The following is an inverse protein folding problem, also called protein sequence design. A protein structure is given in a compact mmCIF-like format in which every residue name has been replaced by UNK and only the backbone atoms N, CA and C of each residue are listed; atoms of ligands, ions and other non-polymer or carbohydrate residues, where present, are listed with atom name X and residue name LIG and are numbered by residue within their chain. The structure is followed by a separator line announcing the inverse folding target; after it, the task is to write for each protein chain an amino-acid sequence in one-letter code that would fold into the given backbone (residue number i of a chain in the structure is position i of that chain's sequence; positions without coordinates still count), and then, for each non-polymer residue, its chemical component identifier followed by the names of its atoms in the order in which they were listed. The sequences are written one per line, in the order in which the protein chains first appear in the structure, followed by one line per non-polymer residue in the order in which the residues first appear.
data_IF_810060141052
#
_entry.id   IF_810060141052
#
_cell.length_a   1.000
_cell.length_b   1.000
_cell.length_c   1.000
_cell.angle_alpha   90.00
_cell.angle_beta   90.00
_cell.angle_gamma   90.00
#
_symmetry.space_group_name_H-M   'P 1'
#
loop_
_entity.id
_entity.type
_entity.pdbx_description
1 polymer ?
2 non-polymer ?
3 non-polymer ?
4 non-polymer ?
5 non-polymer ?
6 non-polymer ?
7 water ?
#
# COMPACT_ATOMS: atom_id res chain seq x y z
N UNK A 12 -1.63 17.15 22.70
CA UNK A 12 -2.15 17.51 21.34
C UNK A 12 -1.99 16.35 20.36
N UNK A 13 -1.17 15.37 20.72
CA UNK A 13 -0.94 14.22 19.85
C UNK A 13 -2.22 13.44 19.59
N UNK A 14 -2.76 13.58 18.38
CA UNK A 14 -3.99 12.90 18.00
C UNK A 14 -3.84 11.40 18.22
N UNK A 15 -4.93 10.74 18.63
CA UNK A 15 -4.91 9.30 18.87
C UNK A 15 -5.93 8.61 17.99
N UNK A 16 -6.68 9.41 17.24
CA UNK A 16 -7.68 8.88 16.34
C UNK A 16 -8.12 9.95 15.37
N UNK A 17 -9.05 9.59 14.50
CA UNK A 17 -9.57 10.51 13.50
C UNK A 17 -11.07 10.63 13.76
N UNK A 18 -11.59 11.85 13.71
CA UNK A 18 -13.01 12.07 13.96
C UNK A 18 -13.81 11.52 12.78
N UNK A 19 -15.07 11.19 13.03
CA UNK A 19 -15.94 10.66 11.99
C UNK A 19 -16.01 11.62 10.81
N UNK A 20 -16.03 12.92 11.09
CA UNK A 20 -16.10 13.92 10.02
C UNK A 20 -14.80 13.97 9.22
N UNK A 21 -13.66 13.95 9.90
CA UNK A 21 -12.38 13.97 9.21
C UNK A 21 -12.25 12.74 8.32
N UNK A 22 -12.69 11.59 8.84
CA UNK A 22 -12.61 10.35 8.08
C UNK A 22 -13.48 10.35 6.82
N UNK A 23 -14.76 10.67 6.98
CA UNK A 23 -15.70 10.71 5.86
C UNK A 23 -15.31 11.70 4.77
N UNK A 24 -14.90 12.90 5.16
CA UNK A 24 -14.50 13.89 4.16
C UNK A 24 -13.29 13.40 3.37
N UNK A 25 -12.37 12.74 4.06
CA UNK A 25 -11.17 12.22 3.43
C UNK A 25 -11.53 11.09 2.47
N UNK A 26 -12.23 10.09 2.97
CA UNK A 26 -12.63 8.92 2.20
C UNK A 26 -13.73 9.13 1.14
N UNK A 27 -14.74 9.93 1.44
CA UNK A 27 -15.78 10.14 0.44
C UNK A 27 -15.27 10.99 -0.71
N UNK A 28 -14.46 12.01 -0.43
CA UNK A 28 -13.90 12.85 -1.49
C UNK A 28 -12.98 12.01 -2.37
N UNK A 29 -12.24 11.10 -1.74
CA UNK A 29 -11.32 10.23 -2.47
C UNK A 29 -12.10 9.31 -3.38
N UNK A 30 -13.23 8.80 -2.89
CA UNK A 30 -14.05 7.91 -3.70
C UNK A 30 -14.58 8.67 -4.91
N UNK A 31 -14.96 9.92 -4.71
CA UNK A 31 -15.48 10.73 -5.82
C UNK A 31 -14.37 10.96 -6.84
N UNK A 32 -13.18 11.25 -6.36
CA UNK A 32 -12.05 11.48 -7.25
C UNK A 32 -11.80 10.21 -8.05
N UNK A 33 -11.92 9.07 -7.38
CA UNK A 33 -11.72 7.80 -8.03
C UNK A 33 -12.72 7.58 -9.16
N UNK A 34 -13.98 7.91 -8.89
CA UNK A 34 -15.03 7.77 -9.90
C UNK A 34 -14.79 8.70 -11.08
N UNK A 35 -14.34 9.92 -10.80
CA UNK A 35 -14.06 10.88 -11.86
C UNK A 35 -12.99 10.31 -12.80
N UNK A 36 -12.06 9.55 -12.24
CA UNK A 36 -10.97 8.95 -13.00
C UNK A 36 -11.36 7.58 -13.57
N UNK A 37 -12.65 7.28 -13.47
CA UNK A 37 -13.21 6.03 -13.99
C UNK A 37 -12.83 4.73 -13.30
N UNK A 38 -12.50 4.78 -12.01
CA UNK A 38 -12.20 3.52 -11.30
C UNK A 38 -13.59 3.05 -10.84
N UNK A 39 -13.89 1.75 -10.99
CA UNK A 39 -15.19 1.20 -10.58
C UNK A 39 -15.39 1.05 -9.07
N UNK A 40 -15.69 2.15 -8.41
CA UNK A 40 -15.91 2.14 -6.97
C UNK A 40 -17.37 1.89 -6.61
N UNK A 41 -17.63 0.80 -5.92
CA UNK A 41 -18.98 0.44 -5.51
C UNK A 41 -19.24 0.96 -4.09
N UNK A 42 -20.47 0.87 -3.64
CA UNK A 42 -20.83 1.35 -2.30
C UNK A 42 -20.08 0.62 -1.18
N UNK A 43 -19.98 -0.69 -1.28
CA UNK A 43 -19.30 -1.49 -0.28
C UNK A 43 -17.82 -1.12 -0.10
N UNK A 44 -17.19 -0.73 -1.20
CA UNK A 44 -15.78 -0.35 -1.19
C UNK A 44 -15.50 0.91 -0.38
N UNK A 45 -16.52 1.76 -0.24
CA UNK A 45 -16.37 2.98 0.53
C UNK A 45 -16.78 2.65 1.95
N UNK A 46 -15.81 2.29 2.79
CA UNK A 46 -16.07 1.90 4.17
C UNK A 46 -15.06 2.47 5.18
N UNK A 47 -15.16 2.01 6.42
CA UNK A 47 -14.28 2.48 7.47
C UNK A 47 -12.89 1.83 7.48
N UNK A 48 -12.59 1.03 6.47
CA UNK A 48 -11.29 0.39 6.37
C UNK A 48 -10.46 0.97 5.22
N UNK A 49 -11.11 1.77 4.37
CA UNK A 49 -10.46 2.35 3.20
C UNK A 49 -9.37 3.37 3.56
N UNK A 50 -9.63 4.16 4.59
CA UNK A 50 -8.67 5.15 5.02
C UNK A 50 -7.73 4.51 6.02
N UNK A 51 -6.45 4.45 5.68
CA UNK A 51 -5.44 3.82 6.55
C UNK A 51 -4.46 4.81 7.17
N UNK A 52 -4.21 4.62 8.46
CA UNK A 52 -3.26 5.45 9.22
C UNK A 52 -2.29 4.42 9.83
N UNK A 53 -1.02 4.45 9.42
CA UNK A 53 -0.04 3.48 9.88
C UNK A 53 0.65 3.75 11.22
N UNK A 54 -0.09 3.58 12.31
CA UNK A 54 0.48 3.81 13.62
C UNK A 54 -0.18 4.96 14.36
N UNK A 55 -0.29 4.83 15.68
CA UNK A 55 -0.91 5.83 16.53
C UNK A 55 -0.29 7.22 16.41
N UNK A 56 1.04 7.26 16.23
CA UNK A 56 1.71 8.55 16.12
C UNK A 56 1.55 9.18 14.74
N UNK A 57 0.84 8.48 13.85
CA UNK A 57 0.63 9.01 12.51
C UNK A 57 -0.73 9.71 12.41
N UNK A 58 -1.54 9.58 13.46
CA UNK A 58 -2.85 10.23 13.48
C UNK A 58 -2.64 11.73 13.51
N UNK A 59 -1.44 12.16 13.89
CA UNK A 59 -1.13 13.59 13.92
C UNK A 59 -1.19 14.17 12.52
N UNK A 60 -1.34 13.31 11.52
CA UNK A 60 -1.45 13.77 10.14
C UNK A 60 -2.69 14.65 10.02
N UNK A 61 -3.68 14.40 10.87
CA UNK A 61 -4.91 15.15 10.84
C UNK A 61 -4.92 16.35 11.78
N UNK A 62 -3.73 16.68 12.27
CA UNK A 62 -3.55 17.83 13.15
C UNK A 62 -3.71 19.04 12.22
N UNK A 63 -2.99 19.01 11.10
CA UNK A 63 -3.07 20.09 10.12
C UNK A 63 -3.80 19.65 8.84
N UNK A 64 -4.13 18.36 8.76
CA UNK A 64 -4.86 17.85 7.60
C UNK A 64 -4.10 17.28 6.43
N UNK A 65 -4.83 16.60 5.54
CA UNK A 65 -4.27 15.97 4.36
C UNK A 65 -3.74 16.92 3.29
N UNK A 66 -3.89 18.22 3.50
CA UNK A 66 -3.38 19.19 2.53
C UNK A 66 -2.27 20.06 3.10
N UNK A 67 -1.70 19.63 4.22
CA UNK A 67 -0.62 20.38 4.85
C UNK A 67 0.69 20.14 4.11
N UNK A 68 0.83 18.95 3.52
CA UNK A 68 2.05 18.62 2.80
C UNK A 68 3.08 17.98 3.72
N UNK A 69 2.74 17.85 4.99
CA UNK A 69 3.65 17.27 5.98
C UNK A 69 3.86 15.77 5.78
N UNK A 70 5.07 15.29 6.08
CA UNK A 70 5.40 13.86 5.92
C UNK A 70 4.81 12.97 7.02
N UNK A 71 3.83 12.17 6.64
CA UNK A 71 3.17 11.24 7.56
C UNK A 71 2.82 9.99 6.74
N UNK A 72 2.64 8.87 7.43
CA UNK A 72 2.32 7.62 6.76
C UNK A 72 0.83 7.29 6.92
N UNK A 73 0.08 7.59 5.87
CA UNK A 73 -1.37 7.37 5.82
C UNK A 73 -1.81 7.38 4.35
N UNK A 74 -2.82 6.59 4.04
CA UNK A 74 -3.30 6.51 2.66
C UNK A 74 -4.68 5.90 2.57
N UNK A 75 -5.25 5.96 1.37
CA UNK A 75 -6.56 5.38 1.14
C UNK A 75 -6.43 4.29 0.09
N UNK A 76 -7.17 3.20 0.31
CA UNK A 76 -7.15 2.12 -0.64
C UNK A 76 -8.57 1.60 -0.89
N UNK A 77 -8.99 1.60 -2.15
CA UNK A 77 -10.30 1.09 -2.55
C UNK A 77 -10.02 -0.19 -3.31
N UNK A 78 -10.47 -1.31 -2.78
CA UNK A 78 -10.23 -2.60 -3.41
C UNK A 78 -11.42 -3.09 -4.21
N UNK A 79 -11.24 -3.20 -5.53
CA UNK A 79 -12.33 -3.64 -6.41
C UNK A 79 -12.25 -5.13 -6.69
N UNK A 80 -11.10 -5.74 -6.41
CA UNK A 80 -10.94 -7.16 -6.65
C UNK A 80 -9.84 -7.77 -5.82
N UNK A 81 -10.09 -8.97 -5.31
CA UNK A 81 -9.12 -9.73 -4.52
C UNK A 81 -9.60 -11.16 -4.70
N UNK A 82 -9.35 -11.67 -5.90
CA UNK A 82 -9.76 -13.00 -6.31
C UNK A 82 -8.68 -14.05 -6.03
N UNK A 83 -9.03 -15.09 -5.26
CA UNK A 83 -8.06 -16.14 -4.94
C UNK A 83 -7.52 -16.84 -6.18
N UNK A 84 -8.37 -17.00 -7.19
CA UNK A 84 -8.00 -17.66 -8.43
C UNK A 84 -7.60 -19.11 -8.14
N UNK A 85 -8.27 -19.71 -7.17
CA UNK A 85 -8.00 -21.10 -6.79
C UNK A 85 -8.82 -22.07 -7.64
N UNK A 86 -10.01 -21.65 -8.07
CA UNK A 86 -10.86 -22.50 -8.90
C UNK A 86 -10.19 -22.94 -10.20
N UNK A 87 -10.23 -24.24 -10.48
CA UNK A 87 -9.63 -24.75 -11.70
C UNK A 87 -8.16 -25.11 -11.58
N UNK A 88 -7.59 -24.91 -10.40
CA UNK A 88 -6.19 -25.22 -10.15
C UNK A 88 -5.98 -26.70 -9.81
N UNK A 89 -4.93 -27.32 -10.36
CA UNK A 89 -4.72 -28.73 -10.02
C UNK A 89 -4.44 -28.77 -8.52
N UNK A 90 -4.89 -29.82 -7.84
CA UNK A 90 -4.70 -29.95 -6.40
C UNK A 90 -3.27 -29.74 -5.92
N UNK A 91 -2.30 -30.13 -6.75
CA UNK A 91 -0.91 -29.97 -6.38
C UNK A 91 -0.44 -28.54 -6.23
N UNK A 92 -1.20 -27.60 -6.78
CA UNK A 92 -0.85 -26.19 -6.72
C UNK A 92 -1.35 -25.53 -5.44
N UNK A 93 -2.06 -26.29 -4.62
CA UNK A 93 -2.62 -25.78 -3.37
C UNK A 93 -1.61 -25.08 -2.44
N UNK A 94 -0.41 -25.64 -2.29
CA UNK A 94 0.59 -25.01 -1.40
C UNK A 94 1.25 -23.74 -1.95
N UNK A 95 1.10 -23.49 -3.25
CA UNK A 95 1.70 -22.32 -3.88
C UNK A 95 0.66 -21.34 -4.44
N UNK A 96 -0.62 -21.66 -4.27
CA UNK A 96 -1.70 -20.82 -4.78
C UNK A 96 -1.70 -19.44 -4.12
N UNK A 97 -1.20 -19.38 -2.89
CA UNK A 97 -1.14 -18.15 -2.12
C UNK A 97 -0.23 -17.08 -2.74
N UNK A 98 0.59 -17.47 -3.71
CA UNK A 98 1.49 -16.54 -4.38
C UNK A 98 0.82 -15.98 -5.62
N UNK A 99 -0.35 -16.54 -5.94
CA UNK A 99 -1.10 -16.13 -7.12
C UNK A 99 -2.35 -15.34 -6.73
N UNK A 100 -3.40 -15.44 -7.56
CA UNK A 100 -4.61 -14.70 -7.27
C UNK A 100 -4.53 -13.37 -8.00
N UNK A 101 -5.62 -12.60 -7.99
CA UNK A 101 -5.64 -11.30 -8.67
C UNK A 101 -6.26 -10.22 -7.78
N UNK A 102 -5.54 -9.12 -7.61
CA UNK A 102 -6.03 -8.02 -6.77
C UNK A 102 -5.93 -6.69 -7.51
N UNK A 103 -7.02 -5.93 -7.49
CA UNK A 103 -7.08 -4.63 -8.16
C UNK A 103 -7.49 -3.59 -7.11
N UNK A 104 -6.65 -2.58 -6.90
CA UNK A 104 -6.94 -1.54 -5.92
C UNK A 104 -6.57 -0.17 -6.47
N UNK A 105 -7.25 0.85 -5.97
CA UNK A 105 -6.95 2.22 -6.35
C UNK A 105 -6.34 2.80 -5.07
N UNK A 106 -5.17 3.41 -5.17
CA UNK A 106 -4.52 3.99 -4.00
C UNK A 106 -4.47 5.50 -4.14
N UNK A 107 -4.83 6.20 -3.07
CA UNK A 107 -4.79 7.66 -3.08
C UNK A 107 -3.92 8.16 -1.95
N UNK A 108 -2.86 8.87 -2.31
CA UNK A 108 -1.91 9.40 -1.34
C UNK A 108 -1.83 10.92 -1.48
N UNK A 109 -2.02 11.62 -0.38
CA UNK A 109 -1.97 13.06 -0.41
C UNK A 109 -0.55 13.60 -0.35
N UNK A 110 -0.35 14.87 -0.74
CA UNK A 110 0.96 15.52 -0.77
C UNK A 110 1.83 15.35 0.48
N UNK A 111 3.02 14.79 0.28
CA UNK A 111 3.94 14.57 1.38
C UNK A 111 3.73 13.28 2.15
N UNK A 112 2.54 12.69 2.01
CA UNK A 112 2.23 11.44 2.73
C UNK A 112 2.84 10.21 2.07
N UNK A 113 3.03 9.16 2.87
CA UNK A 113 3.65 7.92 2.38
C UNK A 113 2.87 6.65 2.63
N UNK A 114 3.20 5.64 1.83
CA UNK A 114 2.74 4.28 2.03
C UNK A 114 4.10 3.86 2.61
N UNK A 115 4.14 3.43 3.89
CA UNK A 115 5.40 3.05 4.54
C UNK A 115 6.20 1.83 4.08
N UNK A 116 7.51 1.84 4.39
CA UNK A 116 8.42 0.75 4.03
C UNK A 116 7.89 -0.60 4.49
N UNK A 117 7.83 -1.54 3.55
CA UNK A 117 7.36 -2.89 3.85
C UNK A 117 7.66 -3.79 2.68
N UNK A 118 7.49 -5.10 2.89
CA UNK A 118 7.68 -6.07 1.83
C UNK A 118 6.68 -7.17 2.04
N UNK A 119 6.42 -7.95 1.00
CA UNK A 119 5.47 -9.05 1.07
C UNK A 119 6.22 -10.32 0.73
N UNK A 120 5.95 -11.41 1.43
CA UNK A 120 6.62 -12.65 1.12
C UNK A 120 6.01 -13.31 -0.10
N UNK A 121 4.70 -13.12 -0.27
CA UNK A 121 3.99 -13.76 -1.37
C UNK A 121 3.47 -12.85 -2.48
N UNK A 122 3.14 -11.61 -2.14
CA UNK A 122 2.56 -10.70 -3.13
C UNK A 122 3.50 -9.86 -4.00
N UNK A 123 3.27 -9.93 -5.30
CA UNK A 123 4.01 -9.17 -6.28
C UNK A 123 3.04 -8.09 -6.78
N UNK A 124 3.51 -6.83 -6.82
CA UNK A 124 2.69 -5.69 -7.22
C UNK A 124 3.12 -5.04 -8.52
N UNK A 125 2.26 -4.18 -9.05
CA UNK A 125 2.54 -3.42 -10.27
C UNK A 125 1.84 -2.07 -10.09
N UNK A 126 2.45 -0.99 -10.57
CA UNK A 126 1.86 0.33 -10.42
C UNK A 126 1.57 1.04 -11.73
N UNK A 127 0.43 1.72 -11.77
CA UNK A 127 0.01 2.50 -12.92
C UNK A 127 -0.46 3.84 -12.34
N UNK A 128 0.29 4.92 -12.61
CA UNK A 128 -0.12 6.22 -12.08
C UNK A 128 -1.29 6.74 -12.91
N UNK A 129 -2.34 7.19 -12.24
CA UNK A 129 -3.51 7.71 -12.93
C UNK A 129 -3.53 9.23 -12.84
N UNK A 130 -3.15 9.75 -11.68
CA UNK A 130 -3.11 11.19 -11.46
C UNK A 130 -1.94 11.55 -10.56
N UNK A 131 -1.27 12.65 -10.89
CA UNK A 131 -0.13 13.08 -10.09
C UNK A 131 1.10 12.29 -10.43
N UNK A 132 2.09 12.29 -9.54
CA UNK A 132 3.31 11.56 -9.79
C UNK A 132 3.66 10.75 -8.56
N UNK A 133 4.22 9.57 -8.79
CA UNK A 133 4.57 8.66 -7.72
C UNK A 133 6.07 8.51 -7.52
N UNK A 134 6.54 8.78 -6.30
CA UNK A 134 7.96 8.63 -5.99
C UNK A 134 8.08 7.34 -5.21
N UNK A 135 8.71 6.34 -5.84
CA UNK A 135 8.88 5.03 -5.24
C UNK A 135 10.29 4.84 -4.67
N UNK A 136 10.36 4.30 -3.46
CA UNK A 136 11.63 4.02 -2.80
C UNK A 136 11.62 2.52 -2.58
N UNK A 137 12.73 1.85 -2.89
CA UNK A 137 12.78 0.39 -2.73
C UNK A 137 14.19 -0.17 -2.73
N UNK A 138 14.30 -1.45 -2.36
CA UNK A 138 15.57 -2.16 -2.34
C UNK A 138 15.60 -3.10 -3.53
N UNK A 139 16.60 -2.96 -4.42
CA UNK A 139 16.71 -3.82 -5.60
C UNK A 139 17.07 -5.26 -5.26
N UNK A 140 17.36 -5.51 -3.99
CA UNK A 140 17.72 -6.85 -3.52
C UNK A 140 16.56 -7.44 -2.73
N UNK A 141 16.24 -8.72 -2.96
CA UNK A 141 15.14 -9.35 -2.22
C UNK A 141 15.48 -9.65 -0.77
N UNK A 142 14.44 -9.75 0.07
CA UNK A 142 14.61 -10.05 1.48
C UNK A 142 14.71 -11.56 1.66
N UNK A 143 15.95 -12.08 1.58
CA UNK A 143 16.23 -13.51 1.69
C UNK A 143 15.39 -14.24 2.73
N UNK A 144 14.80 -15.36 2.32
CA UNK A 144 13.97 -16.16 3.20
C UNK A 144 14.83 -17.28 3.81
N UNK A 145 14.72 -17.44 5.13
CA UNK A 145 15.49 -18.44 5.87
C UNK A 145 15.54 -19.83 5.23
N UNK A 146 16.72 -20.21 4.76
CA UNK A 146 16.92 -21.51 4.15
C UNK A 146 15.87 -22.00 3.17
N UNK A 147 15.87 -21.44 1.96
CA UNK A 147 14.91 -21.84 0.93
C UNK A 147 15.27 -21.26 -0.42
N UNK A 148 15.35 -22.12 -1.44
CA UNK A 148 15.68 -21.71 -2.79
C UNK A 148 14.52 -20.94 -3.41
N UNK A 149 14.85 -19.87 -4.13
CA UNK A 149 13.83 -19.05 -4.78
C UNK A 149 14.12 -18.92 -6.26
N UNK A 150 13.07 -18.75 -7.05
CA UNK A 150 13.23 -18.61 -8.48
C UNK A 150 13.59 -17.17 -8.82
N UNK A 151 14.27 -16.99 -9.95
CA UNK A 151 14.68 -15.67 -10.41
C UNK A 151 14.51 -15.62 -11.92
N UNK A 152 14.19 -14.44 -12.44
CA UNK A 152 14.00 -14.27 -13.88
C UNK A 152 14.42 -12.88 -14.36
N UNK A 153 13.79 -11.85 -13.82
CA UNK A 153 14.13 -10.48 -14.23
C UNK A 153 14.73 -9.67 -13.10
N UNK A 154 14.45 -10.07 -11.86
CA UNK A 154 14.97 -9.32 -10.72
C UNK A 154 14.41 -7.91 -10.80
N UNK A 155 14.95 -7.00 -9.99
CA UNK A 155 14.49 -5.60 -10.00
C UNK A 155 15.57 -4.68 -10.56
N UNK A 156 15.16 -3.62 -11.27
CA UNK A 156 16.14 -2.68 -11.84
C UNK A 156 16.76 -1.87 -10.70
N UNK A 157 18.04 -1.52 -10.86
CA UNK A 157 18.76 -0.75 -9.84
C UNK A 157 18.16 0.64 -9.60
N UNK A 158 17.58 1.23 -10.66
CA UNK A 158 16.98 2.54 -10.50
C UNK A 158 17.99 3.66 -10.30
N UNK A 159 17.53 4.75 -9.71
CA UNK A 159 18.39 5.91 -9.48
C UNK A 159 18.55 6.24 -8.00
N UNK A 160 19.52 7.09 -7.67
CA UNK A 160 19.68 7.44 -6.26
C UNK A 160 18.57 8.41 -5.90
N UNK A 161 18.26 8.52 -4.61
CA UNK A 161 17.21 9.43 -4.15
C UNK A 161 17.52 10.87 -4.53
N UNK A 162 16.48 11.66 -4.84
CA UNK A 162 16.76 13.05 -5.18
C UNK A 162 17.03 13.68 -3.81
N UNK A 163 17.64 14.87 -3.78
CA UNK A 163 17.90 15.49 -2.48
C UNK A 163 16.68 16.18 -1.89
N UNK A 164 16.62 16.24 -0.56
CA UNK A 164 15.54 16.94 0.11
C UNK A 164 14.22 16.23 0.38
N UNK A 165 14.24 14.89 0.46
CA UNK A 165 13.02 14.15 0.73
C UNK A 165 12.72 14.17 2.22
N UNK A 166 11.60 14.77 2.59
CA UNK A 166 11.20 14.85 4.00
C UNK A 166 10.50 13.56 4.43
N UNK A 167 11.09 12.88 5.40
CA UNK A 167 10.53 11.64 5.90
C UNK A 167 9.74 11.84 7.19
N UNK A 168 8.83 10.90 7.52
CA UNK A 168 8.04 11.02 8.74
C UNK A 168 8.93 11.06 9.97
N UNK A 169 8.65 11.99 10.88
CA UNK A 169 9.45 12.10 12.09
C UNK A 169 9.29 10.87 12.96
N UNK A 170 10.42 10.26 13.33
CA UNK A 170 10.38 9.08 14.15
C UNK A 170 10.36 7.80 13.34
N UNK A 171 10.52 7.94 12.02
CA UNK A 171 10.52 6.77 11.14
C UNK A 171 11.48 6.91 9.98
N UNK A 172 12.39 7.88 10.08
CA UNK A 172 13.35 8.09 9.01
C UNK A 172 14.20 6.85 8.76
N UNK A 173 14.57 6.14 9.82
CA UNK A 173 15.42 4.96 9.69
C UNK A 173 14.79 3.79 8.93
N UNK A 174 13.47 3.68 8.98
CA UNK A 174 12.79 2.59 8.28
C UNK A 174 13.02 2.66 6.78
N UNK A 175 13.47 3.82 6.29
CA UNK A 175 13.72 4.02 4.85
C UNK A 175 15.17 3.78 4.43
N UNK A 176 16.07 3.63 5.41
CA UNK A 176 17.51 3.42 5.16
C UNK A 176 17.89 2.48 4.03
N UNK A 177 17.28 1.28 4.01
CA UNK A 177 17.59 0.27 3.01
C UNK A 177 16.92 0.44 1.64
N UNK A 178 15.87 1.26 1.58
CA UNK A 178 15.17 1.48 0.31
C UNK A 178 15.92 2.54 -0.47
N UNK A 179 17.15 2.20 -0.84
CA UNK A 179 18.07 3.08 -1.55
C UNK A 179 17.79 3.39 -3.01
N UNK A 180 17.08 2.51 -3.71
CA UNK A 180 16.77 2.76 -5.12
C UNK A 180 15.55 3.66 -5.24
N UNK A 181 15.56 4.52 -6.25
CA UNK A 181 14.46 5.46 -6.46
C UNK A 181 14.02 5.56 -7.92
N UNK A 182 12.73 5.79 -8.12
CA UNK A 182 12.18 5.96 -9.45
C UNK A 182 10.92 6.81 -9.31
N UNK A 183 10.74 7.74 -10.23
CA UNK A 183 9.56 8.60 -10.21
C UNK A 183 8.69 8.21 -11.40
N UNK A 184 7.48 7.75 -11.11
CA UNK A 184 6.54 7.31 -12.13
C UNK A 184 5.46 8.36 -12.42
N UNK A 185 5.08 8.46 -13.69
CA UNK A 185 4.08 9.42 -14.12
C UNK A 185 3.00 8.73 -14.94
N UNK A 186 1.87 9.41 -15.13
CA UNK A 186 0.77 8.85 -15.92
C UNK A 186 1.27 8.58 -17.32
N UNK A 187 0.97 7.39 -17.84
CA UNK A 187 1.39 7.05 -19.19
C UNK A 187 2.66 6.25 -19.27
N UNK A 188 3.40 6.13 -18.16
CA UNK A 188 4.64 5.35 -18.14
C UNK A 188 4.35 3.86 -18.24
N UNK A 189 5.37 3.06 -18.57
CA UNK A 189 5.13 1.62 -18.65
C UNK A 189 4.75 1.17 -17.24
N UNK A 190 4.02 0.07 -17.13
CA UNK A 190 3.65 -0.45 -15.82
C UNK A 190 4.94 -0.76 -15.07
N UNK A 191 4.98 -0.50 -13.77
CA UNK A 191 6.18 -0.76 -12.98
C UNK A 191 5.93 -1.91 -12.02
N UNK A 192 6.76 -2.95 -12.10
CA UNK A 192 6.61 -4.14 -11.26
C UNK A 192 7.45 -4.14 -9.97
N UNK A 193 6.81 -4.48 -8.86
CA UNK A 193 7.50 -4.56 -7.58
C UNK A 193 7.42 -6.03 -7.17
N UNK A 194 8.50 -6.78 -7.40
CA UNK A 194 8.50 -8.21 -7.04
C UNK A 194 8.36 -8.45 -5.55
N UNK A 195 7.73 -9.58 -5.22
CA UNK A 195 7.54 -9.98 -3.85
C UNK A 195 8.91 -10.06 -3.18
N UNK A 196 8.93 -9.93 -1.86
CA UNK A 196 10.14 -9.99 -1.05
C UNK A 196 11.05 -8.77 -1.18
N UNK A 197 10.58 -7.74 -1.88
CA UNK A 197 11.38 -6.53 -2.04
C UNK A 197 10.80 -5.40 -1.20
N UNK A 198 11.66 -4.74 -0.45
CA UNK A 198 11.24 -3.62 0.38
C UNK A 198 10.80 -2.48 -0.52
N UNK A 199 9.68 -1.84 -0.17
CA UNK A 199 9.21 -0.72 -0.96
C UNK A 199 8.33 0.23 -0.17
N UNK A 200 8.28 1.47 -0.66
CA UNK A 200 7.47 2.52 -0.06
C UNK A 200 7.31 3.54 -1.17
N UNK A 201 6.41 4.49 -0.99
CA UNK A 201 6.20 5.53 -1.99
C UNK A 201 5.45 6.71 -1.40
N UNK A 202 5.55 7.86 -2.06
CA UNK A 202 4.88 9.04 -1.58
C UNK A 202 4.44 9.91 -2.73
N UNK A 203 3.59 10.88 -2.40
CA UNK A 203 3.12 11.86 -3.34
C UNK A 203 4.02 13.06 -3.04
N UNK A 204 4.60 13.69 -4.07
CA UNK A 204 5.46 14.84 -3.81
C UNK A 204 4.70 15.89 -3.01
N UNK A 205 5.36 16.55 -2.04
CA UNK A 205 4.78 17.59 -1.17
C UNK A 205 4.25 18.82 -1.90
N UNK A 206 4.76 19.07 -3.10
CA UNK A 206 4.33 20.25 -3.85
C UNK A 206 3.25 19.94 -4.88
N UNK A 207 2.72 18.72 -4.86
CA UNK A 207 1.68 18.33 -5.80
C UNK A 207 0.37 19.05 -5.56
N UNK A 208 -0.26 19.51 -6.65
CA UNK A 208 -1.54 20.21 -6.56
C UNK A 208 -2.70 19.21 -6.52
N UNK A 209 -2.39 17.93 -6.70
CA UNK A 209 -3.41 16.89 -6.66
C UNK A 209 -2.96 15.68 -5.85
N UNK A 210 -3.91 14.88 -5.34
CA UNK A 210 -3.49 13.71 -4.57
C UNK A 210 -2.90 12.74 -5.61
N UNK A 211 -2.02 11.86 -5.16
CA UNK A 211 -1.45 10.86 -6.06
C UNK A 211 -2.49 9.75 -6.13
N UNK A 212 -2.87 9.36 -7.34
CA UNK A 212 -3.85 8.28 -7.53
C UNK A 212 -3.16 7.20 -8.36
N UNK A 213 -3.10 5.99 -7.82
CA UNK A 213 -2.43 4.90 -8.51
C UNK A 213 -3.24 3.63 -8.55
N UNK A 214 -3.26 2.99 -9.71
CA UNK A 214 -3.95 1.72 -9.87
C UNK A 214 -2.94 0.63 -9.56
N UNK A 215 -3.25 -0.22 -8.58
CA UNK A 215 -2.35 -1.31 -8.24
C UNK A 215 -2.95 -2.64 -8.68
N UNK A 216 -2.18 -3.39 -9.46
CA UNK A 216 -2.61 -4.70 -9.91
C UNK A 216 -1.58 -5.65 -9.32
N UNK A 217 -2.03 -6.58 -8.49
CA UNK A 217 -1.09 -7.49 -7.85
C UNK A 217 -1.70 -8.86 -7.67
N UNK A 218 -0.92 -9.78 -7.11
CA UNK A 218 -1.43 -11.12 -6.83
C UNK A 218 -2.29 -10.94 -5.58
N UNK A 219 -2.90 -12.02 -5.10
CA UNK A 219 -3.79 -11.96 -3.95
C UNK A 219 -3.24 -11.21 -2.74
N UNK A 220 -4.12 -10.43 -2.10
CA UNK A 220 -3.74 -9.65 -0.93
C UNK A 220 -4.22 -10.31 0.36
N UNK A 221 -3.31 -11.02 1.04
CA UNK A 221 -3.63 -11.70 2.30
C UNK A 221 -3.58 -10.65 3.40
N UNK A 222 -4.75 -10.24 3.90
CA UNK A 222 -4.79 -9.23 4.95
C UNK A 222 -5.97 -9.39 5.90
N UNK A 223 -5.76 -10.07 7.03
CA UNK A 223 -6.84 -10.27 8.01
C UNK A 223 -7.16 -8.96 8.73
N UNK A 224 -7.62 -7.96 7.98
CA UNK A 224 -7.94 -6.65 8.53
C UNK A 224 -9.31 -6.58 9.21
N UNK A 225 -9.86 -5.37 9.27
CA UNK A 225 -11.16 -5.13 9.88
C UNK A 225 -12.29 -5.44 8.90
N UNK A 226 -12.24 -4.84 7.71
CA UNK A 226 -13.24 -5.06 6.69
C UNK A 226 -13.03 -6.40 5.98
N UNK A 227 -11.90 -7.03 6.27
CA UNK A 227 -11.57 -8.33 5.68
C UNK A 227 -11.85 -9.46 6.65
N UNK A 228 -12.45 -9.13 7.79
CA UNK A 228 -12.79 -10.11 8.80
C UNK A 228 -14.20 -10.66 8.56
N UNK A 229 -14.33 -11.51 7.55
CA UNK A 229 -15.63 -12.09 7.23
C UNK A 229 -15.70 -12.70 5.84
N UNK A 230 -14.79 -13.63 5.56
CA UNK A 230 -14.76 -14.31 4.26
C UNK A 230 -14.24 -15.74 4.40
N UNK A 231 -14.89 -16.67 3.71
CA UNK A 231 -14.49 -18.07 3.74
C UNK A 231 -13.09 -18.18 3.14
N UNK A 232 -12.26 -19.06 3.70
CA UNK A 232 -10.90 -19.25 3.21
C UNK A 232 -10.86 -20.30 2.09
N UNK A 233 -10.44 -19.88 0.89
CA UNK A 233 -10.37 -20.77 -0.27
C UNK A 233 -9.51 -22.02 -0.03
N UNK A 234 -8.42 -21.85 0.70
CA UNK A 234 -7.53 -22.95 1.04
C UNK A 234 -7.30 -22.85 2.55
N UNK A 235 -7.29 -24.02 3.24
CA UNK A 235 -7.08 -24.07 4.69
C UNK A 235 -6.02 -23.11 5.25
N UNK A 236 -4.78 -23.26 4.77
CA UNK A 236 -3.67 -22.44 5.24
C UNK A 236 -3.86 -20.93 5.10
N UNK A 237 -4.68 -20.51 4.15
CA UNK A 237 -4.93 -19.08 3.92
C UNK A 237 -5.57 -18.39 5.12
N UNK A 238 -6.35 -19.14 5.89
CA UNK A 238 -7.04 -18.59 7.05
C UNK A 238 -6.08 -17.92 8.03
N UNK A 239 -6.29 -16.64 8.29
CA UNK A 239 -5.44 -15.89 9.21
C UNK A 239 -4.05 -15.62 8.69
N UNK A 240 -3.80 -15.93 7.43
CA UNK A 240 -2.50 -15.72 6.82
C UNK A 240 -2.19 -14.23 6.64
N UNK A 241 -1.02 -13.81 7.10
CA UNK A 241 -0.60 -12.41 6.98
C UNK A 241 0.55 -12.36 5.97
N UNK A 242 0.58 -11.30 5.17
CA UNK A 242 1.61 -11.16 4.16
C UNK A 242 2.16 -9.73 4.04
N UNK A 243 2.07 -8.96 5.12
CA UNK A 243 2.55 -7.59 5.12
C UNK A 243 3.58 -7.39 6.24
N UNK A 244 4.83 -7.12 5.85
CA UNK A 244 5.90 -6.95 6.81
C UNK A 244 6.43 -5.51 6.79
N UNK A 245 6.00 -4.70 7.75
CA UNK A 245 6.45 -3.31 7.82
C UNK A 245 7.80 -3.18 8.53
N UNK A 246 8.69 -2.37 7.98
CA UNK A 246 10.01 -2.16 8.58
C UNK A 246 9.86 -1.52 9.95
N UNK A 247 8.87 -0.65 10.09
CA UNK A 247 8.63 0.02 11.36
C UNK A 247 7.55 -0.74 12.13
N UNK A 248 7.84 -1.09 13.38
CA UNK A 248 6.87 -1.81 14.19
C UNK A 248 5.68 -0.93 14.49
N UNK A 249 5.92 0.38 14.50
CA UNK A 249 4.89 1.37 14.77
C UNK A 249 3.83 1.39 13.68
N UNK A 250 4.21 0.97 12.47
CA UNK A 250 3.29 0.96 11.33
C UNK A 250 2.47 -0.31 11.19
N UNK A 251 2.81 -1.34 11.97
CA UNK A 251 2.10 -2.62 11.91
C UNK A 251 0.71 -2.57 12.55
N UNK A 252 0.68 -2.22 13.84
CA UNK A 252 -0.57 -2.15 14.59
C UNK A 252 -1.75 -1.47 13.86
N UNK A 253 -1.74 -0.14 13.84
CA UNK A 253 -2.82 0.59 13.20
C UNK A 253 -3.08 0.38 11.73
N UNK A 254 -2.43 -0.62 11.13
CA UNK A 254 -2.62 -0.89 9.70
C UNK A 254 -3.93 -1.66 9.49
N UNK A 255 -4.30 -2.47 10.47
CA UNK A 255 -5.49 -3.30 10.38
C UNK A 255 -6.79 -2.65 10.85
N UNK A 256 -6.73 -1.43 11.37
CA UNK A 256 -7.95 -0.75 11.83
C UNK A 256 -7.74 0.71 12.21
N UNK A 257 -8.50 1.59 11.58
CA UNK A 257 -8.40 3.03 11.85
C UNK A 257 -9.30 3.44 13.01
N UNK A 258 -8.72 4.15 13.98
CA UNK A 258 -9.46 4.62 15.13
C UNK A 258 -10.30 5.83 14.78
N UNK A 259 -11.61 5.62 14.63
CA UNK A 259 -12.52 6.71 14.29
C UNK A 259 -13.34 7.08 15.52
N UNK A 260 -13.21 8.32 15.98
CA UNK A 260 -13.92 8.81 17.15
C UNK A 260 -15.17 9.60 16.81
#
# INVERSE_FOLDING_TARGET
MRGSHHHHHHGSARTSITRREYDEWVREAAALGKALRYPITEKMVNDSAGIVFGADQYDAFKNGMWSGEPYEAMIIFESLNEPAVDGLPTGAAPYAEYSGLCDKLMIVHPGKFCPPHHHGRKTESYEVVLGEMEVFYSPTPSAESGVELLNFSGMPVGSPWPEGVALPKGRESSYEKLTSYVRLRAGDPKFVMHRKHLHAFRCPPDSDVPLVVRQVSTYSHEPTEAAAGNHAPIPSWLGMHDNDFVSDAANTGRLQTAIS
#
